data_IF_732028458490
#
_entry.id   IF_732028458490
#
_cell.length_a   1.000
_cell.length_b   1.000
_cell.length_c   1.000
_cell.angle_alpha   90.00
_cell.angle_beta   90.00
_cell.angle_gamma   90.00
#
_symmetry.space_group_name_H-M   'P 1'
#
loop_
_entity.id
_entity.type
_entity.pdbx_description
1 polymer ?
#
# COMPACT_ATOMS: atom_id res chain seq x y z
N UNK A 1 -8.15 12.45 -22.00
CA UNK A 1 -7.88 11.61 -22.43
C UNK A 1 -6.85 10.70 -21.67
N UNK A 2 -6.97 9.40 -20.41
CA UNK A 2 -6.26 9.10 -19.60
C UNK A 2 -5.11 8.07 -20.54
N UNK A 3 -4.22 8.16 -20.22
CA UNK A 3 -2.90 7.39 -20.35
C UNK A 3 -2.80 6.29 -19.50
N UNK A 4 -1.92 5.59 -19.92
CA UNK A 4 -0.85 4.14 -19.12
C UNK A 4 0.40 5.19 -19.04
N UNK A 5 0.72 4.72 -17.16
CA UNK A 5 1.98 5.25 -17.10
C UNK A 5 2.39 3.86 -16.01
N UNK A 6 3.74 4.28 -15.57
CA UNK A 6 4.48 3.21 -14.98
C UNK A 6 5.31 4.18 -13.79
N UNK A 7 5.71 4.04 -12.47
CA UNK A 7 6.36 4.39 -11.29
C UNK A 7 7.31 3.07 -10.49
N UNK A 8 8.19 3.68 -10.29
CA UNK A 8 8.72 2.66 -8.85
C UNK A 8 7.59 2.38 -7.89
N UNK A 9 7.65 1.38 -7.19
CA UNK A 9 7.12 1.45 -5.92
C UNK A 9 7.15 2.47 -4.85
N UNK A 10 8.73 2.78 -4.66
CA UNK A 10 8.75 3.92 -3.97
C UNK A 10 8.13 5.17 -4.41
N UNK A 11 8.51 5.50 -5.46
CA UNK A 11 7.98 7.17 -5.81
C UNK A 11 6.69 6.96 -5.28
N UNK A 12 5.82 5.82 -5.67
CA UNK A 12 4.02 6.04 -5.15
C UNK A 12 4.28 5.93 -3.40
N UNK A 13 5.01 5.19 -2.80
CA UNK A 13 4.89 4.75 -1.56
C UNK A 13 5.18 6.33 -0.47
N UNK A 14 6.69 6.66 -1.46
CA UNK A 14 6.58 7.98 -0.80
C UNK A 14 6.04 9.04 -0.92
N UNK A 15 4.78 9.08 -1.73
CA UNK A 15 3.51 9.80 -1.99
C UNK A 15 2.36 9.73 -1.78
N UNK A 16 2.23 8.13 -0.78
CA UNK A 16 1.34 8.55 0.03
C UNK A 16 0.78 9.13 0.82
N UNK A 17 -0.19 9.48 1.26
CA UNK A 17 -0.56 10.75 2.29
C UNK A 17 0.06 12.04 2.06
N UNK A 18 0.40 12.35 0.96
CA UNK A 18 1.28 13.59 0.15
C UNK A 18 0.09 13.83 -0.52
N UNK A 19 0.63 13.21 -1.71
CA UNK A 19 -0.30 13.17 -2.82
C UNK A 19 -1.49 12.45 -3.32
N UNK A 20 -1.37 11.25 -3.11
CA UNK A 20 -1.60 9.67 -3.35
C UNK A 20 -3.17 10.06 -1.71
N UNK A 21 -4.50 10.15 -1.95
CA UNK A 21 -5.57 9.99 -1.41
C UNK A 21 -6.50 8.96 -1.54
N UNK A 22 -7.26 8.65 -0.70
CA UNK A 22 -8.71 7.43 -1.18
C UNK A 22 -9.84 8.04 -1.01
N UNK A 23 -10.37 7.85 -1.78
CA UNK A 23 -12.16 8.65 -2.12
C UNK A 23 -13.17 7.71 -1.04
N UNK A 24 -14.14 8.58 -0.61
CA UNK A 24 -14.69 7.65 0.69
C UNK A 24 -15.97 6.66 -0.07
N UNK A 25 -15.77 6.52 -1.36
CA UNK A 25 -16.44 5.26 -2.19
C UNK A 25 -15.63 3.90 -1.97
N UNK A 26 -14.32 4.02 -1.46
CA UNK A 26 -13.31 3.07 -0.88
C UNK A 26 -14.20 2.07 -0.45
N UNK A 27 -13.75 0.74 -0.04
CA UNK A 27 -13.55 -0.20 0.61
C UNK A 27 -12.41 -0.15 1.89
N UNK A 28 -13.04 -0.43 3.10
CA UNK A 28 -11.92 -0.83 4.06
C UNK A 28 -10.73 -1.44 3.52
N UNK A 29 -9.74 -1.05 4.80
CA UNK A 29 -8.84 -2.01 4.54
C UNK A 29 -9.09 -3.77 4.82
N UNK A 30 -8.98 -4.12 4.30
CA UNK A 30 -9.69 -5.41 4.79
C UNK A 30 -8.82 -6.83 4.63
N UNK A 31 -7.50 -6.98 4.20
CA UNK A 31 -6.49 -7.57 4.13
C UNK A 31 -5.94 -7.95 5.85
N UNK A 32 -5.90 -7.24 6.72
CA UNK A 32 -5.91 -7.63 7.59
C UNK A 32 -6.81 -8.26 8.66
N UNK A 33 -8.24 -8.21 8.14
CA UNK A 33 -9.90 -8.14 9.13
C UNK A 33 -10.30 -9.83 9.02
N UNK A 34 -9.26 -10.24 8.06
CA UNK A 34 -9.59 -11.86 7.89
C UNK A 34 -8.55 -13.12 7.93
N UNK A 35 -8.77 -14.50 8.63
CA UNK A 35 -7.39 -15.47 9.15
C UNK A 35 -6.24 -15.44 7.88
N UNK A 36 -6.39 -14.20 7.15
CA UNK A 36 -5.41 -14.35 5.94
C UNK A 36 -3.98 -13.52 6.54
N UNK A 37 -3.50 -13.43 7.32
CA UNK A 37 -2.28 -12.93 8.00
C UNK A 37 -1.22 -12.57 7.01
N UNK A 38 -1.30 -13.53 6.51
CA UNK A 38 0.25 -13.74 5.04
C UNK A 38 0.01 -12.70 4.19
N UNK A 39 -1.21 -12.11 3.58
CA UNK A 39 -1.25 -11.38 2.48
C UNK A 39 -0.21 -10.75 2.24
N UNK A 40 0.09 -9.73 3.27
CA UNK A 40 1.00 -8.34 3.05
C UNK A 40 2.82 -9.29 2.46
N UNK A 41 2.77 -10.69 3.56
CA UNK A 41 4.63 -10.83 2.99
C UNK A 41 4.12 -11.75 1.50
N UNK A 42 3.01 -12.29 1.04
CA UNK A 42 2.77 -13.00 0.05
C UNK A 42 3.27 -11.62 -0.95
N UNK A 43 2.31 -10.31 -0.93
CA UNK A 43 2.33 -9.71 -1.95
C UNK A 43 3.89 -9.29 -2.04
N UNK A 44 4.76 -8.88 -1.27
CA UNK A 44 6.29 -8.88 -1.10
C UNK A 44 7.45 -10.11 -1.87
N UNK A 45 6.32 -11.44 -1.57
CA UNK A 45 7.16 -12.43 -1.84
C UNK A 45 6.80 -12.25 -3.74
N UNK A 46 5.69 -12.41 -4.17
CA UNK A 46 5.15 -12.13 -5.57
C UNK A 46 6.35 -10.83 -6.50
N UNK A 47 6.29 -9.77 -5.49
CA UNK A 47 7.44 -8.87 -6.24
C UNK A 47 8.55 -8.84 -6.64
N UNK A 48 9.56 -9.54 -5.39
CA UNK A 48 10.66 -10.20 -5.40
C UNK A 48 10.41 -11.69 -6.73
N UNK A 49 9.64 -11.97 -6.61
CA UNK A 49 9.66 -13.30 -7.77
C UNK A 49 9.45 -12.77 -9.53
N UNK A 50 9.08 -11.00 -9.17
CA UNK A 50 8.66 -10.77 -10.58
C UNK A 50 7.70 -10.70 -11.01
N UNK A 51 6.92 -11.12 -10.46
CA UNK A 51 4.81 -11.83 -10.26
C UNK A 51 4.13 -10.40 -10.58
N UNK A 52 3.56 -10.43 -11.36
CA UNK A 52 2.64 -9.02 -11.94
C UNK A 52 1.39 -8.71 -10.61
N UNK A 53 1.61 -7.81 -9.85
CA UNK A 53 0.89 -6.91 -8.98
C UNK A 53 -0.41 -6.56 -9.35
N UNK A 54 -0.66 -6.22 -11.04
CA UNK A 54 -2.15 -6.01 -12.00
C UNK A 54 -1.71 -4.44 -11.56
N UNK A 55 -2.41 -4.07 -12.58
CA UNK A 55 -2.42 -2.54 -12.64
C UNK A 55 -3.02 -1.99 -11.46
N UNK A 56 -3.23 -0.42 -11.64
CA UNK A 56 -3.99 0.92 -11.03
C UNK A 56 -4.48 1.83 -12.00
N UNK A 57 -5.75 2.67 -10.98
CA UNK A 57 -6.45 3.28 -11.46
C UNK A 57 -6.47 4.79 -10.66
N UNK A 58 -6.17 5.60 -11.30
CA UNK A 58 -5.23 6.69 -10.46
C UNK A 58 -6.13 7.81 -11.12
N UNK A 59 -7.35 8.89 -10.63
CA UNK A 59 -7.75 9.50 -11.16
C UNK A 59 -6.87 11.07 -10.74
N UNK A 60 -6.27 11.62 -11.68
CA UNK A 60 -5.53 12.87 -11.27
C UNK A 60 -6.34 14.28 -11.48
N UNK A 61 -6.32 14.89 -10.12
CA UNK A 61 -6.94 16.11 -10.08
C UNK A 61 -6.10 17.46 -9.55
N UNK A 62 -6.11 18.54 -9.98
CA UNK A 62 -5.53 19.94 -9.47
C UNK A 62 -6.04 20.26 -8.12
N UNK A 63 -6.00 20.46 -7.01
CA UNK A 63 -6.43 20.85 -5.90
C UNK A 63 -7.29 21.64 -5.80
N UNK A 64 -7.06 22.53 -6.62
CA UNK A 64 -7.82 23.94 -6.89
C UNK A 64 -9.48 23.29 -7.22
N UNK A 65 -9.63 21.94 -8.15
CA UNK A 65 -11.18 21.15 -8.51
C UNK A 65 -11.43 20.47 -7.69
N UNK A 66 -11.06 20.99 -6.79
CA UNK A 66 -11.97 19.89 -5.01
C UNK A 66 -12.20 21.06 -4.19
N UNK A 67 -13.69 20.77 -3.70
CA UNK A 67 -14.47 21.81 -2.83
C UNK A 67 -13.85 21.97 -1.17
N UNK A 68 -13.32 22.79 -0.96
CA UNK A 68 -13.19 23.08 0.81
C UNK A 68 -14.46 22.72 1.83
N UNK A 69 -13.77 21.85 2.79
CA UNK A 69 -15.33 21.29 3.42
C UNK A 69 -16.85 22.10 4.21
N UNK A 70 -16.43 23.65 3.54
CA UNK A 70 -17.37 24.45 4.13
C UNK A 70 -18.05 25.35 2.46
N UNK A 71 -17.33 24.63 1.71
CA UNK A 71 -17.65 25.20 -0.02
C UNK A 71 -18.77 24.82 -0.61
N UNK A 72 -19.47 25.55 -0.89
CA UNK A 72 -20.52 25.28 -2.31
C UNK A 72 -20.44 25.88 -3.23
N UNK A 73 -19.18 25.44 -4.22
CA UNK A 73 -18.90 25.46 -5.63
C UNK A 73 -19.37 24.93 -6.36
N UNK A 74 -20.41 24.71 -7.05
CA UNK A 74 -21.11 24.14 -7.74
C UNK A 74 -19.87 23.25 -9.09
N UNK A 75 -19.21 24.17 -9.29
CA UNK A 75 -17.98 24.11 -10.72
C UNK A 75 -17.08 23.22 -9.96
N UNK A 76 -17.06 23.03 -8.62
CA UNK A 76 -16.01 21.98 -7.57
C UNK A 76 -16.52 20.61 -7.49
N UNK A 77 -15.62 19.82 -7.74
CA UNK A 77 -16.05 18.47 -7.20
C UNK A 77 -16.22 18.20 -5.32
N UNK A 78 -17.07 17.70 -5.23
CA UNK A 78 -17.20 17.59 -3.50
C UNK A 78 -17.24 16.18 -3.07
N UNK A 79 -16.49 15.42 -2.28
CA UNK A 79 -16.20 14.05 -2.05
C UNK A 79 -15.13 14.58 -0.55
N UNK A 80 -14.98 13.51 0.61
CA UNK A 80 -14.49 13.47 1.15
C UNK A 80 -12.99 12.48 0.81
N UNK A 81 -12.05 12.99 0.95
CA UNK A 81 -10.75 12.25 0.99
C UNK A 81 -10.24 11.67 2.23
N UNK A 82 -9.35 10.35 2.16
CA UNK A 82 -9.02 9.79 3.47
C UNK A 82 -7.82 8.84 3.01
N UNK A 83 -6.89 9.16 4.38
CA UNK A 83 -5.69 8.87 4.28
C UNK A 83 -5.48 7.28 4.43
N UNK A 84 -4.57 6.75 3.22
CA UNK A 84 -3.83 5.60 3.58
C UNK A 84 -3.72 5.30 5.16
N UNK A 85 -3.81 4.08 5.15
CA UNK A 85 -3.11 3.67 6.98
C UNK A 85 -1.50 3.18 6.65
N UNK A 86 -0.86 4.03 7.53
CA UNK A 86 0.30 3.52 7.91
C UNK A 86 0.65 2.74 8.67
N UNK A 87 0.23 3.01 9.84
CA UNK A 87 0.27 1.86 11.32
C UNK A 87 -1.54 1.22 11.19
N UNK A 88 -1.37 -0.06 10.81
CA UNK A 88 -2.77 -0.71 10.71
C UNK A 88 -2.48 -1.12 12.10
N UNK A 89 -3.72 -1.02 13.09
CA UNK A 89 -4.18 -0.94 14.66
C UNK A 89 -5.20 -2.02 14.33
N UNK A 90 -5.82 -3.67 14.52
CA UNK A 90 -6.68 -4.05 14.54
C UNK A 90 -7.69 -3.62 15.80
N UNK A 91 -7.41 -2.62 16.27
CA UNK A 91 -8.59 -1.90 17.15
C UNK A 91 -9.15 -0.73 16.52
N UNK A 92 -8.53 -0.03 15.70
CA UNK A 92 -8.93 0.92 15.18
C UNK A 92 -8.73 0.63 13.38
N UNK A 93 -9.28 0.07 12.89
CA UNK A 93 -8.84 -0.51 11.25
C UNK A 93 -9.17 0.93 10.45
N UNK A 94 -9.77 1.96 10.67
CA UNK A 94 -9.90 2.48 9.77
C UNK A 94 -9.07 3.76 9.25
N UNK A 95 -9.36 4.44 7.90
CA UNK A 95 -8.87 5.17 7.17
C UNK A 95 -9.25 6.50 7.78
N UNK A 96 -8.40 7.14 8.08
CA UNK A 96 -8.80 9.02 8.63
C UNK A 96 -8.91 9.93 7.66
N UNK A 97 -10.08 10.63 7.86
CA UNK A 97 -10.31 11.59 6.74
C UNK A 97 -9.38 12.65 7.46
N UNK A 98 -9.36 13.42 5.75
CA UNK A 98 -8.35 14.52 5.62
C UNK A 98 -9.22 15.87 4.90
N UNK A 99 -8.91 17.05 5.34
CA UNK A 99 -8.94 17.96 4.78
C UNK A 99 -8.18 18.63 3.26
N UNK A 100 -8.98 19.24 2.34
CA UNK A 100 -8.44 19.52 1.13
C UNK A 100 -7.29 20.67 1.81
N UNK A 101 -7.76 21.22 2.66
CA UNK A 101 -6.95 22.52 3.29
C UNK A 101 -5.70 22.19 3.85
N UNK A 102 -5.57 20.99 4.39
CA UNK A 102 -4.32 20.26 5.32
C UNK A 102 -3.36 19.64 3.72
N UNK A 103 -3.65 19.53 2.83
CA UNK A 103 -3.39 18.63 1.70
C UNK A 103 -1.64 20.53 1.46
N UNK A 104 -0.75 19.85 1.07
CA UNK A 104 0.16 20.80 0.77
C UNK A 104 0.78 20.45 -0.82
N UNK A 105 0.39 19.72 -1.65
CA UNK A 105 0.42 19.39 -2.92
C UNK A 105 -0.73 19.90 -3.86
N UNK A 106 -0.39 20.36 -5.41
CA UNK A 106 -1.33 20.89 -5.82
C UNK A 106 -2.16 19.98 -6.67
N UNK A 107 -1.20 19.14 -7.39
CA UNK A 107 -1.34 17.81 -8.11
C UNK A 107 -2.10 16.79 -7.05
N UNK A 108 -3.07 16.08 -6.99
CA UNK A 108 -3.55 15.00 -6.48
C UNK A 108 -4.17 14.00 -6.95
N UNK A 109 -3.30 12.94 -6.47
CA UNK A 109 -3.79 11.46 -7.34
C UNK A 109 -5.33 10.50 -6.39
N UNK A 110 -6.04 10.46 -6.94
CA UNK A 110 -7.16 10.05 -5.90
C UNK A 110 -6.94 8.23 -6.99
N UNK A 111 -6.80 7.40 -5.52
CA UNK A 111 -6.64 6.10 -5.92
C UNK A 111 -8.21 5.30 -5.65
N UNK A 112 -8.32 5.11 -6.96
CA UNK A 112 -9.62 4.30 -7.78
C UNK A 112 -9.46 2.73 -7.48
N UNK A 113 -8.62 2.56 -7.90
CA UNK A 113 -8.30 0.77 -7.79
C UNK A 113 -6.84 0.94 -7.25
N UNK A 114 -6.88 -0.33 -6.95
CA UNK A 114 -5.20 -0.93 -5.67
C UNK A 114 -5.13 -0.66 -4.42
N UNK A 115 -6.09 0.04 -3.69
CA UNK A 115 -6.02 0.51 -2.60
C UNK A 115 -5.50 -0.75 -1.04
N UNK A 116 -6.03 -1.35 -1.67
CA UNK A 116 -5.68 -2.80 -0.28
C UNK A 116 -4.27 -2.87 -0.82
N UNK A 117 -3.72 -3.26 -1.96
CA UNK A 117 -2.26 -3.55 -2.50
C UNK A 117 -1.19 -2.42 -2.59
N UNK A 118 -1.82 -0.57 -1.97
CA UNK A 118 -0.41 0.15 -1.89
C UNK A 118 -0.85 0.43 0.01
N UNK A 119 -1.82 0.03 0.34
CA UNK A 119 -2.27 -0.29 1.96
C UNK A 119 -1.04 -1.04 2.37
N UNK A 120 -0.90 -2.39 1.90
CA UNK A 120 0.13 -3.38 2.01
C UNK A 120 1.48 -2.95 2.10
N UNK A 121 1.63 -2.26 0.96
CA UNK A 121 3.21 -1.84 0.47
C UNK A 121 3.35 -0.72 1.50
N UNK A 122 2.43 0.13 1.85
CA UNK A 122 2.99 1.02 2.70
C UNK A 122 2.94 0.93 4.11
N UNK A 123 2.42 -0.32 4.74
CA UNK A 123 2.06 -1.30 6.00
C UNK A 123 3.55 -2.33 5.99
N UNK A 124 4.08 -2.45 5.20
CA UNK A 124 5.33 -2.77 5.20
C UNK A 124 6.92 -1.94 4.88
N UNK A 125 6.67 -1.08 4.18
CA UNK A 125 7.46 -0.27 3.77
C UNK A 125 7.89 0.37 5.01
N UNK A 126 6.78 1.38 5.39
CA UNK A 126 6.95 2.44 6.33
C UNK A 126 5.95 2.55 7.38
N UNK A 127 5.39 1.77 7.51
CA UNK A 127 4.49 1.40 8.96
C UNK A 127 4.47 0.12 9.93
N UNK A 128 3.45 -0.03 10.33
CA UNK A 128 3.63 -0.94 11.48
C UNK A 128 1.98 -1.82 11.31
N UNK A 129 2.14 -2.96 11.96
CA UNK A 129 0.97 -4.34 11.95
C UNK A 129 0.89 -4.51 13.56
N UNK A 130 -0.32 -4.01 14.31
CA UNK A 130 -0.90 -4.48 15.48
C UNK A 130 -1.72 -5.56 15.27
N UNK A 131 -1.43 -6.77 15.72
CA UNK A 131 -2.66 -7.55 15.89
C UNK A 131 -2.65 -8.32 16.99
N UNK A 132 -3.49 -9.10 17.48
CA UNK A 132 -3.79 -9.88 18.78
C UNK A 132 -3.30 -11.00 18.87
N UNK A 133 -2.25 -11.32 20.21
CA UNK A 133 -1.54 -12.05 19.94
C UNK A 133 -2.66 -13.47 19.90
N UNK A 134 -2.29 -14.80 19.07
CA UNK A 134 -2.68 -16.00 19.36
C UNK A 134 -3.36 -16.39 20.88
N UNK A 135 -4.37 -16.32 21.49
CA UNK A 135 -5.28 -16.98 22.63
C UNK A 135 -5.38 -15.98 23.61
N UNK A 136 -4.45 -14.80 23.34
CA UNK A 136 -4.63 -13.53 24.55
C UNK A 136 -6.17 -13.24 24.48
N UNK A 137 -6.69 -12.46 25.56
CA UNK A 137 -8.05 -11.96 26.04
C UNK A 137 -8.00 -10.55 25.21
N UNK A 138 -9.44 -10.07 24.82
CA UNK A 138 -9.42 -8.72 24.62
C UNK A 138 -9.22 -7.35 25.04
N UNK A 139 -9.52 -7.54 26.36
CA UNK A 139 -9.64 -6.75 27.06
C UNK A 139 -8.21 -6.57 28.12
N UNK A 140 -7.09 -7.57 27.42
CA UNK A 140 -5.50 -7.09 27.89
C UNK A 140 -4.80 -6.28 26.89
N UNK A 141 -4.37 -5.52 27.54
CA UNK A 141 -3.72 -3.99 26.69
C UNK A 141 -2.50 -4.73 26.24
N UNK A 142 -1.80 -5.66 26.98
CA UNK A 142 -0.65 -6.80 26.32
C UNK A 142 -1.16 -7.81 25.17
N UNK A 143 -2.21 -7.85 25.13
CA UNK A 143 -2.56 -8.73 24.07
C UNK A 143 -2.12 -8.27 22.64
N UNK A 144 -1.65 -7.01 22.71
CA UNK A 144 -1.66 -6.49 20.85
C UNK A 144 0.11 -6.20 20.67
N UNK A 145 0.66 -6.50 20.01
CA UNK A 145 1.46 -6.25 19.50
C UNK A 145 2.09 -5.69 17.98
N UNK A 146 2.92 -4.65 18.42
CA UNK A 146 3.55 -3.64 16.99
C UNK A 146 4.31 -4.37 16.54
N UNK A 147 4.23 -5.04 15.27
CA UNK A 147 5.60 -5.55 14.32
C UNK A 147 5.53 -4.92 12.99
N UNK A 148 7.01 -4.92 13.03
CA UNK A 148 7.39 -4.51 11.23
C UNK A 148 8.05 -5.47 10.62
N UNK A 149 7.88 -5.57 8.84
CA UNK A 149 8.34 -6.72 8.34
C UNK A 149 9.76 -6.70 8.44
N UNK A 150 10.25 -7.95 8.36
CA UNK A 150 11.63 -8.50 7.78
C UNK A 150 11.49 -9.44 6.63
N UNK A 151 12.83 -9.11 6.22
CA UNK A 151 13.09 -10.42 5.34
C UNK A 151 14.22 -10.95 5.78
N UNK A 152 14.32 -12.44 5.63
CA UNK A 152 15.32 -13.12 5.59
C UNK A 152 16.19 -13.26 4.57
N UNK A 153 17.44 -12.54 4.56
CA UNK A 153 18.47 -12.63 3.64
C UNK A 153 18.99 -14.04 3.26
N UNK A 154 19.27 -14.68 4.01
CA UNK A 154 20.03 -16.21 4.12
C UNK A 154 18.86 -17.53 3.52
N UNK A 155 17.57 -16.99 3.17
CA UNK A 155 16.62 -17.70 2.74
C UNK A 155 16.17 -17.83 1.38
N UNK A 156 16.50 -18.51 0.01
CA UNK A 156 15.99 -18.49 -0.61
C UNK A 156 15.81 -19.66 -1.11
N UNK A 157 14.45 -19.25 -1.82
CA UNK A 157 13.10 -20.43 -1.86
C UNK A 157 13.62 -21.12 -3.14
N UNK A 158 13.58 -22.40 -3.17
CA UNK A 158 13.31 -22.95 -4.58
C UNK A 158 12.39 -22.75 -5.47
N UNK A 159 12.59 -22.12 -6.46
CA UNK A 159 11.86 -21.39 -7.38
C UNK A 159 10.74 -22.39 -8.01
N UNK A 160 11.10 -23.80 -8.10
CA UNK A 160 10.51 -24.95 -8.53
C UNK A 160 9.22 -25.59 -8.15
N UNK A 161 9.47 -24.75 -6.45
CA UNK A 161 8.34 -24.97 -5.38
C UNK A 161 7.58 -24.20 -5.45
N UNK A 162 6.24 -24.39 -5.47
CA UNK A 162 5.73 -22.74 -5.17
C UNK A 162 5.03 -22.36 -4.16
N UNK A 163 5.47 -22.95 -3.14
CA UNK A 163 5.03 -23.32 -1.46
C UNK A 163 6.19 -22.80 -1.17
N UNK A 164 6.98 -22.48 -1.96
CA UNK A 164 8.80 -22.01 -0.97
C UNK A 164 8.74 -20.75 -1.18
N UNK A 165 8.21 -20.14 -0.48
CA UNK A 165 8.68 -18.23 -0.54
C UNK A 165 9.61 -17.69 0.22
N UNK A 166 10.15 -16.47 -0.25
CA UNK A 166 10.82 -15.63 0.45
C UNK A 166 10.80 -15.09 1.27
N UNK A 167 11.08 -15.30 2.90
CA UNK A 167 10.56 -15.49 3.87
C UNK A 167 10.78 -14.08 4.67
N UNK A 168 9.40 -13.65 4.46
CA UNK A 168 8.77 -12.59 4.76
C UNK A 168 8.72 -12.80 6.27
N UNK A 169 8.71 -11.85 6.82
CA UNK A 169 8.01 -11.54 8.51
C UNK A 169 7.83 -10.88 9.18
N UNK A 170 6.62 -10.72 10.20
CA UNK A 170 6.10 -9.54 11.00
C UNK A 170 6.97 -9.85 12.61
N UNK A 171 7.97 -8.80 12.69
CA UNK A 171 8.61 -8.99 14.22
C UNK A 171 8.45 -7.58 15.07
N UNK A 172 8.20 -8.00 16.22
CA UNK A 172 8.01 -6.85 17.45
C UNK A 172 8.78 -6.04 17.68
N UNK A 173 10.37 -6.74 17.78
CA UNK A 173 11.14 -6.13 17.84
C UNK A 173 12.16 -6.98 16.82
N UNK A 174 13.20 -6.40 16.38
CA UNK A 174 14.50 -6.90 15.46
C UNK A 174 14.85 -8.13 15.98
N UNK A 175 14.70 -8.78 15.22
CA UNK A 175 15.09 -10.35 15.34
C UNK A 175 16.27 -10.56 15.53
N UNK A 176 16.91 -11.32 16.35
CA UNK A 176 18.45 -11.93 16.22
C UNK A 176 18.59 -12.85 14.63
N UNK A 177 20.02 -12.47 14.33
CA UNK A 177 20.33 -13.08 13.61
C UNK A 177 21.51 -14.39 14.24
N UNK A 178 20.90 -15.62 13.08
CA UNK A 178 21.92 -16.58 13.49
C UNK A 178 22.03 -17.40 12.19
N UNK A 179 22.78 -18.95 12.28
CA UNK A 179 23.27 -19.34 11.17
C UNK A 179 22.02 -19.84 10.04
N UNK A 180 20.83 -19.54 10.49
CA UNK A 180 20.10 -19.62 9.18
C UNK A 180 19.26 -18.50 9.13
N UNK A 181 19.67 -16.95 9.81
CA UNK A 181 18.63 -16.13 9.50
C UNK A 181 19.26 -15.08 9.66
N UNK A 182 19.48 -14.08 8.54
CA UNK A 182 20.01 -12.62 8.53
C UNK A 182 19.02 -12.09 8.15
N UNK A 183 17.98 -11.37 9.51
CA UNK A 183 17.07 -10.30 9.56
C UNK A 183 17.10 -8.77 9.00
N UNK A 184 17.16 -8.64 7.56
CA UNK A 184 16.97 -6.97 7.06
C UNK A 184 15.27 -6.50 7.45
N UNK A 185 15.52 -5.45 7.44
CA UNK A 185 14.25 -4.57 8.14
C UNK A 185 13.63 -3.92 6.57
N UNK A 186 12.54 -4.33 6.44
CA UNK A 186 12.39 -4.06 4.69
C UNK A 186 12.39 -2.74 4.48
N UNK A 187 11.83 -2.19 5.38
CA UNK A 187 11.39 -0.72 5.27
C UNK A 187 12.68 0.39 5.00
N UNK A 188 14.41 0.00 5.33
CA UNK A 188 15.43 0.17 5.25
C UNK A 188 15.93 0.09 4.31
N UNK A 189 15.20 -0.40 2.95
CA UNK A 189 15.63 -0.57 1.44
C UNK A 189 15.44 0.62 0.86
N UNK A 190 14.30 2.06 1.68
CA UNK A 190 13.97 3.21 0.93
C UNK A 190 14.46 4.28 1.03
N UNK A 191 15.79 3.86 1.84
CA UNK A 191 16.76 4.55 2.34
C UNK A 191 18.16 4.36 2.24
N UNK A 192 18.15 3.07 1.84
CA UNK A 192 19.54 2.28 1.45
C UNK A 192 20.27 3.21 0.56
N UNK A 193 21.35 3.52 0.74
CA UNK A 193 22.10 4.45 -0.74
C UNK A 193 22.90 3.59 -1.43
N UNK A 194 23.77 2.14 -1.14
CA UNK A 194 24.51 1.25 -1.58
C UNK A 194 24.16 0.35 -0.63
N UNK A 195 23.89 -1.41 -1.76
CA UNK A 195 23.76 -2.23 -0.82
C UNK A 195 25.40 -2.93 -1.17
N UNK A 196 26.17 -2.49 -2.08
CA UNK A 196 27.67 -2.75 -1.50
C UNK A 196 28.66 -2.33 -0.37
N UNK A 197 28.28 -1.33 0.44
CA UNK A 197 28.66 -0.56 1.27
C UNK A 197 28.06 -1.27 2.46
N UNK A 198 26.49 -1.79 2.48
CA UNK A 198 26.30 -2.54 3.25
C UNK A 198 26.42 -3.49 3.70
N UNK A 199 26.13 -4.44 2.81
CA UNK A 199 27.31 -5.67 2.85
C UNK A 199 28.22 -5.97 3.43
N UNK A 200 28.91 -5.21 3.03
CA UNK A 200 30.58 -4.54 3.75
C UNK A 200 30.53 -4.77 4.88
N UNK A 201 30.11 -3.61 5.84
CA UNK A 201 29.68 -3.43 7.05
C UNK A 201 29.05 -4.53 7.60
N UNK A 202 28.44 -5.18 7.05
CA UNK A 202 27.60 -5.94 7.99
C UNK A 202 27.87 -7.76 7.61
N UNK A 203 29.18 -8.01 7.17
CA UNK A 203 29.72 -8.94 6.40
C UNK A 203 28.48 -9.74 5.98
N UNK A 204 27.76 -9.65 4.74
CA UNK A 204 27.13 -10.05 3.95
C UNK A 204 27.90 -10.93 3.04
N UNK A 205 27.32 -12.15 3.17
CA UNK A 205 27.63 -13.08 1.84
C UNK A 205 27.14 -12.72 0.33
N UNK A 206 27.34 -13.48 -0.96
CA UNK A 206 27.13 -12.87 -2.38
C UNK A 206 25.82 -13.20 -2.50
N UNK A 207 25.30 -14.45 -1.75
CA UNK A 207 23.90 -14.62 -1.92
C UNK A 207 23.03 -13.79 -1.15
N UNK A 208 23.16 -13.54 0.22
CA UNK A 208 22.63 -12.42 0.74
C UNK A 208 22.80 -10.96 0.47
N UNK A 209 23.50 -10.60 -0.47
CA UNK A 209 23.97 -9.42 -1.04
C UNK A 209 22.96 -9.63 -2.24
N UNK A 210 23.66 -10.59 -2.93
CA UNK A 210 22.23 -10.60 -4.58
C UNK A 210 20.68 -10.42 -3.95
N UNK A 211 20.35 -10.88 -2.86
CA UNK A 211 18.68 -10.65 -2.44
C UNK A 211 18.51 -9.35 -1.87
N UNK A 212 19.82 -8.83 -1.39
CA UNK A 212 19.29 -7.76 -1.18
C UNK A 212 19.32 -6.61 -2.15
N UNK A 213 20.33 -6.76 -3.33
CA UNK A 213 20.27 -6.10 -3.75
C UNK A 213 19.07 -6.32 -5.04
N UNK A 214 18.54 -7.58 -5.27
CA UNK A 214 17.48 -7.87 -5.91
C UNK A 214 15.60 -6.93 -5.32
N UNK A 215 15.73 -6.89 -3.95
CA UNK A 215 14.77 -6.31 -3.12
C UNK A 215 15.42 -4.54 -3.58
N UNK A 216 16.47 -4.02 -3.88
CA UNK A 216 16.27 -2.78 -3.94
C UNK A 216 15.84 -2.01 -5.31
N UNK A 217 16.41 -3.25 -6.70
CA UNK A 217 16.10 -3.13 -7.55
C UNK A 217 14.55 -3.29 -7.78
N UNK A 218 13.89 -4.22 -7.05
CA UNK A 218 12.42 -4.45 -7.34
C UNK A 218 11.34 -3.41 -6.83
N UNK A 219 11.90 -3.05 -5.48
CA UNK A 219 11.32 -1.51 -4.50
C UNK A 219 11.33 -0.36 -5.11
N UNK A 220 12.70 0.35 -5.84
CA UNK A 220 13.51 1.75 -5.75
C UNK A 220 13.77 1.92 -7.01
N UNK A 221 13.90 0.51 -7.70
CA UNK A 221 14.75 0.88 -9.35
C UNK A 221 13.21 0.42 -10.61
N UNK A 222 12.87 -0.77 -10.07
CA UNK A 222 11.83 -1.20 -11.41
C UNK A 222 10.22 -0.18 -11.47
N UNK A 223 9.96 -0.03 -12.61
CA UNK A 223 8.70 0.66 -12.59
C UNK A 223 7.56 -0.56 -12.59
N UNK A 224 7.41 -1.25 -11.55
CA UNK A 224 6.36 -1.93 -10.99
C UNK A 224 5.03 -1.72 -10.68
N UNK A 225 4.81 -0.36 -10.71
CA UNK A 225 3.38 0.06 -10.78
C UNK A 225 3.04 0.83 -12.08
N UNK A 226 2.33 -0.09 -12.54
CA UNK A 226 1.34 0.24 -13.85
C UNK A 226 0.18 0.86 -13.63
N UNK A 227 -0.54 1.58 -13.50
CA UNK A 227 -1.40 2.08 -13.64
C UNK A 227 -1.98 2.95 -14.96
N UNK A 228 -3.38 3.15 -15.16
CA UNK A 228 -4.08 4.09 -15.46
C UNK A 228 -4.57 5.64 -15.17
N UNK A 229 -3.63 6.61 -15.54
CA UNK A 229 -4.16 8.17 -15.17
C UNK A 229 -5.43 8.43 -15.65
N UNK A 230 -6.30 8.99 -15.32
CA UNK A 230 -7.68 9.72 -15.67
C UNK A 230 -6.94 11.40 -15.28
N UNK A 231 -7.77 11.89 -16.32
CA UNK A 231 -7.18 13.46 -15.98
C UNK A 231 -8.72 14.27 -16.15
N UNK A 232 -9.75 14.08 -16.67
CA UNK A 232 -10.70 14.22 -16.98
C UNK A 232 -11.75 15.06 -15.54
N UNK A 233 -12.06 16.09 -15.64
CA UNK A 233 -13.31 16.42 -14.51
C UNK A 233 -14.63 16.08 -14.88
N UNK A 234 -14.62 15.05 -14.61
CA UNK A 234 -15.87 14.22 -14.78
C UNK A 234 -16.33 13.09 -13.94
N UNK A 235 -17.29 13.35 -12.91
CA UNK A 235 -17.26 12.51 -12.29
C UNK A 235 -18.05 11.35 -12.32
N UNK A 236 -18.68 11.40 -13.40
CA UNK A 236 -19.50 9.97 -14.08
C UNK A 236 -18.88 9.48 -15.03
N UNK A 237 -17.82 9.95 -15.82
CA UNK A 237 -17.14 9.33 -16.41
C UNK A 237 -16.18 7.90 -15.55
N UNK A 238 -15.48 8.76 -14.49
CA UNK A 238 -14.53 8.36 -13.87
C UNK A 238 -14.97 7.26 -13.26
N UNK A 239 -16.74 7.38 -12.39
CA UNK A 239 -17.40 6.45 -11.96
C UNK A 239 -17.34 5.03 -12.97
N UNK A 240 -17.82 5.51 -14.21
CA UNK A 240 -18.67 4.30 -15.20
C UNK A 240 -16.70 3.80 -15.49
N UNK A 241 -15.53 4.27 -15.41
CA UNK A 241 -14.49 3.54 -15.60
C UNK A 241 -14.24 2.68 -14.26
N UNK A 242 -14.62 3.16 -13.14
CA UNK A 242 -13.98 2.15 -12.08
C UNK A 242 -14.88 1.00 -11.61
N UNK A 243 -16.38 1.31 -12.17
CA UNK A 243 -17.23 0.14 -12.32
C UNK A 243 -16.96 -0.90 -13.55
N UNK A 244 -16.48 -0.39 -14.11
CA UNK A 244 -16.12 -1.73 -15.36
C UNK A 244 -14.53 -2.20 -15.25
N UNK A 245 -13.83 -1.56 -14.74
CA UNK A 245 -12.78 -1.97 -14.16
C UNK A 245 -12.90 -3.19 -12.96
N UNK A 246 -13.73 -2.79 -11.97
CA UNK A 246 -13.95 -3.26 -10.79
C UNK A 246 -15.22 -4.84 -11.03
N UNK A 247 -16.26 -4.56 -12.17
CA UNK A 247 -17.09 -5.59 -12.42
C UNK A 247 -16.69 -6.95 -12.62
N UNK A 248 -15.63 -7.55 -12.83
CA UNK A 248 -14.54 -8.52 -12.72
C UNK A 248 -14.57 -9.33 -11.35
N UNK A 249 -14.42 -8.43 -10.30
CA UNK A 249 -14.49 -9.51 -8.96
C UNK A 249 -15.94 -9.23 -7.92
N UNK A 250 -16.07 -9.31 -6.75
CA UNK A 250 -17.21 -9.25 -5.99
C UNK A 250 -17.65 -8.68 -6.53
N UNK A 251 -19.04 -7.78 -6.44
CA UNK A 251 -19.67 -7.29 -6.77
C UNK A 251 -20.17 -5.78 -6.11
N UNK A 252 -19.70 -4.76 -6.42
CA UNK A 252 -19.90 -3.51 -5.51
C UNK A 252 -20.88 -3.33 -6.09
N UNK A 253 -22.16 -3.22 -4.67
CA UNK A 253 -23.41 -3.35 -4.76
C UNK A 253 -23.43 -1.68 -5.56
N UNK A 254 -24.12 -1.57 -6.57
CA UNK A 254 -24.41 -0.33 -7.32
C UNK A 254 -24.69 0.71 -6.60
N UNK A 255 -25.47 0.78 -5.97
CA UNK A 255 -26.08 1.34 -5.00
C UNK A 255 -25.71 2.06 -3.70
N UNK A 256 -24.77 1.54 -3.37
CA UNK A 256 -23.72 2.35 -2.10
C UNK A 256 -22.83 3.08 -2.59
N UNK A 257 -22.34 2.88 -3.79
CA UNK A 257 -21.51 3.89 -4.37
C UNK A 257 -22.27 4.99 -5.27
N UNK A 258 -23.71 4.87 -5.72
CA UNK A 258 -24.70 6.11 -6.27
C UNK A 258 -24.91 6.60 -4.87
N UNK A 259 -24.84 6.07 -3.82
CA UNK A 259 -25.40 6.62 -2.48
C UNK A 259 -24.49 7.36 -2.22
N UNK A 260 -23.54 6.67 -1.94
CA UNK A 260 -22.09 8.08 -1.08
C UNK A 260 -22.34 9.11 -2.24
N UNK A 261 -22.17 9.01 -3.19
CA UNK A 261 -21.86 10.02 -4.35
C UNK A 261 -23.25 11.01 -4.43
N UNK A 262 -24.35 10.55 -4.08
CA UNK A 262 -25.19 11.14 -3.91
C UNK A 262 -25.71 12.11 -2.34
N UNK A 263 -25.08 11.82 -1.51
CA UNK A 263 -25.11 11.92 -0.44
C UNK A 263 -23.72 13.46 -0.40
N UNK A 264 -22.86 12.76 -1.21
CA UNK A 264 -22.15 14.52 -1.31
C UNK A 264 -22.45 15.50 -2.18
N UNK A 265 -23.72 15.38 -2.70
CA UNK A 265 -24.11 16.21 -3.85
C UNK A 265 -25.50 16.74 -2.89
N UNK A 266 -25.71 17.19 -2.27
CA UNK A 266 -26.95 17.01 -1.44
C UNK A 266 -26.47 17.93 -0.51
#
# INVERSE_FOLDING_TARGET
MGVFLDKTIKEVVDGLNECYFLPDIQREYMWLKKADEKKIEQLFDSILRGYPIGSFLFWKLPKEDIAKSDEQDSDKLNFQLYQFITNYDERKPHNEKIRIEQIRRDDLYIVLDGQQRLTSLYIGLKGTRTLKKKNARYDNPNAYEEKRLYLNLKHQPNMDNPEDNYQFEFHAKTPENDEEHWWFKVGDILELKSVITYAREHELDSEESALLEKLKNAFCTEKLISYFEETEKNLNKVLNIFIRVNSGGDELNYSDLLMSILTASF
#
